data_IF_666093958690
#
_entry.id   IF_666093958690
#
_cell.length_a   1.000
_cell.length_b   1.000
_cell.length_c   1.000
_cell.angle_alpha   90.00
_cell.angle_beta   90.00
_cell.angle_gamma   90.00
#
_symmetry.space_group_name_H-M   'P 1'
#
loop_
_entity.id
_entity.type
_entity.pdbx_description
1 polymer ?
#
# COMPACT_ATOMS: atom_id res chain seq x y z
N UNK A 1 16.80 14.80 12.83
CA UNK A 1 17.09 13.65 13.39
C UNK A 1 16.32 12.93 14.32
N UNK A 2 15.02 13.19 14.25
CA UNK A 2 14.08 12.29 14.38
C UNK A 2 13.59 10.75 14.31
N UNK A 3 14.93 10.47 13.31
CA UNK A 3 14.13 9.07 12.66
C UNK A 3 15.12 7.87 13.42
N UNK A 4 15.41 8.20 14.20
CA UNK A 4 16.47 6.91 15.33
C UNK A 4 16.51 7.26 16.64
N UNK A 5 15.24 7.19 17.63
CA UNK A 5 15.05 7.51 19.06
C UNK A 5 14.50 5.90 19.11
N UNK A 6 15.85 5.43 19.98
CA UNK A 6 15.16 3.84 20.09
C UNK A 6 13.99 4.21 21.38
N UNK A 7 12.81 3.42 20.81
CA UNK A 7 11.61 3.48 22.07
C UNK A 7 10.55 4.20 21.37
N UNK A 8 10.87 5.15 19.98
CA UNK A 8 9.26 5.36 19.64
C UNK A 8 8.88 4.12 18.82
N UNK A 9 7.87 4.70 19.21
CA UNK A 9 7.11 3.83 18.11
C UNK A 9 6.89 3.52 16.48
N UNK A 10 7.78 3.42 15.98
CA UNK A 10 8.08 3.41 14.49
C UNK A 10 9.42 3.29 14.38
N UNK A 11 10.23 2.11 13.97
CA UNK A 11 11.26 2.09 13.59
C UNK A 11 11.26 2.54 11.99
N UNK A 12 12.52 3.20 11.06
CA UNK A 12 12.43 3.25 9.77
C UNK A 12 11.91 1.94 9.18
N UNK A 13 12.64 0.72 9.40
CA UNK A 13 12.37 -0.30 9.14
C UNK A 13 11.28 -0.80 9.05
N UNK A 14 10.43 -0.41 10.04
CA UNK A 14 8.93 -0.88 9.78
C UNK A 14 7.69 -0.07 8.58
N UNK A 15 8.63 0.78 7.58
CA UNK A 15 8.69 1.65 6.78
C UNK A 15 8.35 1.01 5.52
N UNK A 16 9.43 -0.26 5.54
CA UNK A 16 9.88 -1.15 4.74
C UNK A 16 9.31 -2.33 4.54
N UNK A 17 7.72 -2.71 5.21
CA UNK A 17 6.64 -3.75 5.12
C UNK A 17 6.94 -4.28 3.91
N UNK A 18 7.60 -5.88 3.61
CA UNK A 18 7.79 -6.52 2.19
C UNK A 18 6.44 -7.01 2.26
N UNK A 19 5.35 -7.48 3.51
CA UNK A 19 3.90 -8.21 2.98
C UNK A 19 2.95 -7.04 2.55
N UNK A 20 3.65 -5.54 3.14
CA UNK A 20 2.12 -4.22 2.78
C UNK A 20 2.54 -3.79 1.91
N UNK A 21 3.57 -4.55 0.98
CA UNK A 21 4.40 -3.72 -0.34
C UNK A 21 3.62 -5.09 -1.49
N UNK A 22 4.16 -6.33 -0.87
CA UNK A 22 3.12 -7.17 -2.21
C UNK A 22 1.90 -7.08 -2.02
N UNK A 23 1.06 -6.57 -0.94
CA UNK A 23 -0.52 -6.57 -1.15
C UNK A 23 -1.03 -5.36 -2.11
N UNK A 24 -0.04 -4.33 -2.06
CA UNK A 24 -0.50 -3.14 -3.27
C UNK A 24 0.50 -3.67 -4.62
N UNK A 25 1.46 -4.51 -4.63
CA UNK A 25 1.62 -4.95 -6.21
C UNK A 25 0.60 -5.88 -6.79
N UNK A 26 -0.21 -7.12 -6.08
CA UNK A 26 -1.28 -7.92 -6.30
C UNK A 26 -2.11 -7.30 -6.89
N UNK A 27 -2.39 -6.08 -6.91
CA UNK A 27 -3.74 -5.28 -7.82
C UNK A 27 -3.18 -4.74 -8.82
N UNK A 28 -1.59 -4.68 -9.02
CA UNK A 28 -1.14 -3.90 -10.15
C UNK A 28 -1.25 -4.99 -11.54
N UNK A 29 -1.45 -6.22 -10.79
CA UNK A 29 -1.21 -7.74 -11.76
C UNK A 29 -2.63 -7.59 -12.02
N UNK A 30 -4.23 -6.62 -11.37
CA UNK A 30 -5.24 -6.94 -12.14
C UNK A 30 -4.93 -6.06 -13.28
N UNK A 31 -4.48 -5.07 -13.64
CA UNK A 31 -4.17 -4.27 -14.49
C UNK A 31 -3.80 -5.07 -15.61
N UNK A 32 -2.47 -5.91 -15.38
CA UNK A 32 -2.10 -6.69 -16.41
C UNK A 32 -2.68 -7.62 -16.92
N UNK A 33 -3.97 -8.16 -16.20
CA UNK A 33 -4.92 -9.15 -16.87
C UNK A 33 -5.74 -8.46 -17.55
N UNK A 34 -6.24 -7.44 -17.93
CA UNK A 34 -6.72 -6.32 -18.21
C UNK A 34 -6.23 -5.74 -19.91
N UNK A 35 -4.70 -6.05 -19.15
CA UNK A 35 -3.67 -5.28 -20.40
C UNK A 35 -4.42 -5.41 -22.24
N UNK A 36 -5.23 -6.24 -22.83
CA UNK A 36 -5.46 -6.32 -23.76
C UNK A 36 -6.74 -5.56 -23.75
N UNK A 37 -7.63 -5.21 -22.84
CA UNK A 37 -8.45 -4.23 -22.88
C UNK A 37 -8.01 -2.78 -23.28
N UNK A 38 -7.46 -2.47 -22.92
CA UNK A 38 -6.71 -0.80 -22.89
C UNK A 38 -5.67 -0.60 -23.81
N UNK A 39 -6.06 0.94 -24.23
CA UNK A 39 -4.71 1.21 -25.24
C UNK A 39 -3.22 2.01 -24.21
N UNK A 40 -2.32 1.34 -24.52
CA UNK A 40 -1.02 1.36 -24.07
C UNK A 40 -0.99 2.70 -23.16
N UNK A 41 -1.40 4.14 -23.55
CA UNK A 41 -1.49 5.41 -23.02
C UNK A 41 -2.34 5.57 -21.67
N UNK A 42 -3.68 4.58 -22.10
CA UNK A 42 -5.04 4.61 -21.31
C UNK A 42 -4.15 3.36 -19.86
N UNK A 43 -3.17 2.63 -20.64
CA UNK A 43 -2.43 1.44 -19.12
C UNK A 43 -2.28 2.02 -18.03
N UNK A 44 -1.76 3.12 -18.03
CA UNK A 44 -0.26 3.71 -16.49
C UNK A 44 -1.80 4.28 -15.88
N UNK A 45 -2.92 4.59 -16.54
CA UNK A 45 -4.01 5.13 -15.65
C UNK A 45 -4.71 4.25 -14.73
N UNK A 46 -5.11 3.19 -15.32
CA UNK A 46 -5.84 2.33 -14.71
C UNK A 46 -4.85 1.69 -13.41
N UNK A 47 -2.91 0.86 -14.21
CA UNK A 47 -2.76 0.96 -13.29
C UNK A 47 -2.33 1.90 -12.06
N UNK A 48 -2.10 3.18 -11.82
CA UNK A 48 -2.57 3.71 -10.89
C UNK A 48 -3.75 3.30 -10.28
N UNK A 49 -4.76 3.49 -10.69
CA UNK A 49 -5.69 3.73 -9.82
C UNK A 49 -5.74 2.00 -9.17
N UNK A 50 -5.48 0.90 -9.95
CA UNK A 50 -5.78 -0.20 -9.53
C UNK A 50 -4.46 -0.69 -8.11
N UNK A 51 -3.44 0.35 -8.31
CA UNK A 51 -2.62 0.36 -6.69
C UNK A 51 -2.83 1.10 -5.88
N UNK A 52 -3.22 2.01 -6.12
CA UNK A 52 -4.00 2.87 -5.39
C UNK A 52 -5.49 2.08 -4.49
N UNK A 53 -5.87 1.53 -5.25
CA UNK A 53 -7.28 0.54 -4.75
C UNK A 53 -6.39 -0.80 -3.82
N UNK A 54 -5.78 -0.89 -4.00
CA UNK A 54 -4.56 -2.37 -3.65
C UNK A 54 -3.95 -1.43 -2.37
N UNK A 55 -3.41 -0.57 -1.96
CA UNK A 55 -3.10 0.10 -0.65
C UNK A 55 -4.68 -0.01 0.03
N UNK A 56 -5.76 0.82 -0.17
CA UNK A 56 -6.84 0.66 0.62
C UNK A 56 -7.14 -0.98 0.58
N UNK A 57 -6.99 -1.68 -0.20
CA UNK A 57 -7.56 -2.86 0.17
C UNK A 57 -6.78 -3.53 1.37
N UNK A 58 -5.29 -3.28 1.13
CA UNK A 58 -4.79 -3.66 2.30
C UNK A 58 -4.68 -2.91 3.97
N UNK A 59 -5.37 -1.43 3.98
CA UNK A 59 -5.56 -1.46 4.56
C UNK A 59 -6.69 -1.53 5.45
N UNK A 60 -7.74 -2.32 4.68
CA UNK A 60 -9.41 -3.01 5.11
C UNK A 60 -9.09 -4.32 5.74
N UNK A 61 -8.11 -4.95 5.14
CA UNK A 61 -7.44 -6.34 5.54
C UNK A 61 -7.07 -6.47 6.95
N UNK A 62 -6.03 -4.71 6.99
CA UNK A 62 -5.62 -4.80 8.26
C UNK A 62 -6.61 -4.25 9.17
N UNK A 63 -7.50 -3.42 9.01
CA UNK A 63 -8.60 -3.60 10.19
C UNK A 63 -9.42 -4.67 10.46
N UNK A 64 -9.32 -5.44 9.44
CA UNK A 64 -10.20 -7.11 9.88
C UNK A 64 -9.21 -7.47 10.79
N UNK A 65 -7.93 -7.19 10.56
CA UNK A 65 -7.30 -8.44 11.50
C UNK A 65 -7.12 -7.41 13.29
N UNK A 66 -7.17 -6.14 13.24
CA UNK A 66 -7.10 -5.75 14.41
C UNK A 66 -8.38 -5.76 14.75
N UNK A 67 -9.35 -5.42 14.39
CA UNK A 67 -10.90 -5.91 15.31
C UNK A 67 -11.38 -7.61 15.10
N UNK A 68 -10.09 -8.22 14.70
CA UNK A 68 -10.02 -9.67 15.05
C UNK A 68 -9.26 -9.90 16.26
N UNK A 69 -8.65 -9.11 16.79
CA UNK A 69 -7.54 -9.11 17.92
C UNK A 69 -7.91 -9.21 19.51
N UNK A 70 -7.08 -10.14 20.00
CA UNK A 70 -7.39 -10.23 21.12
C UNK A 70 -7.53 -9.37 21.99
N UNK A 71 -8.01 -8.90 23.11
CA UNK A 71 -7.71 -7.26 23.95
C UNK A 71 -6.69 -7.37 24.56
N UNK A 72 -5.87 -8.31 24.63
CA UNK A 72 -4.27 -8.36 25.12
C UNK A 72 -3.41 -7.81 23.61
N UNK A 73 -3.48 -8.52 22.64
CA UNK A 73 -2.97 -8.17 21.76
C UNK A 73 -3.13 -6.80 21.15
N UNK A 74 -4.56 -6.36 21.06
CA UNK A 74 -4.59 -4.59 20.60
C UNK A 74 -4.17 -3.87 21.99
N UNK A 75 -4.17 -4.27 23.17
CA UNK A 75 -3.36 -3.11 24.13
C UNK A 75 -2.23 -2.95 24.05
N UNK A 76 -1.41 -4.15 23.54
CA UNK A 76 0.42 -4.07 23.46
C UNK A 76 0.58 -3.41 21.83
N UNK A 77 -0.04 -3.14 20.77
CA UNK A 77 0.53 -3.17 19.62
C UNK A 77 -0.48 -2.87 18.70
N UNK A 78 -1.44 -1.74 18.67
CA UNK A 78 -2.96 -1.13 18.40
C UNK A 78 -2.27 -0.46 17.52
N UNK A 79 -1.37 0.64 18.03
CA UNK A 79 -0.30 1.77 17.26
C UNK A 79 0.58 1.22 16.02
N UNK A 80 1.32 0.74 16.46
CA UNK A 80 2.52 -0.71 14.91
C UNK A 80 1.07 -1.03 14.30
N UNK A 81 0.14 -1.72 14.66
CA UNK A 81 -0.40 -2.11 13.73
C UNK A 81 -1.13 -1.13 12.97
N UNK A 82 -2.05 0.21 13.27
CA UNK A 82 -2.43 0.93 12.58
C UNK A 82 -1.43 1.49 12.03
N UNK A 83 -0.59 1.79 12.06
CA UNK A 83 0.72 2.46 11.37
C UNK A 83 0.95 1.24 9.80
N UNK A 84 1.54 -0.11 10.47
CA UNK A 84 1.23 -0.51 9.21
C UNK A 84 0.66 -1.19 7.90
N UNK A 85 -0.66 -0.56 8.55
CA UNK A 85 -2.07 -0.46 7.80
C UNK A 85 -1.69 0.51 6.63
N UNK A 86 -1.86 1.82 7.48
CA UNK A 86 -1.56 3.36 6.80
C UNK A 86 -0.53 3.07 5.96
N UNK A 87 0.95 1.88 5.90
CA UNK A 87 1.85 2.22 4.90
C UNK A 87 1.59 1.60 3.75
N UNK A 88 0.39 0.29 3.50
CA UNK A 88 -0.25 0.18 2.43
C UNK A 88 -0.42 1.36 1.72
N UNK A 89 -1.57 2.10 2.17
CA UNK A 89 -1.99 3.37 1.22
C UNK A 89 -1.30 4.21 1.04
N UNK A 90 -0.25 4.61 1.53
CA UNK A 90 1.10 5.33 1.06
C UNK A 90 1.94 4.69 -0.34
N UNK A 91 1.77 3.35 -0.05
CA UNK A 91 2.55 2.57 -1.42
C UNK A 91 1.83 2.60 -2.14
N UNK A 92 0.15 2.47 -1.94
CA UNK A 92 -0.53 2.75 -2.97
C UNK A 92 -0.41 3.81 -4.12
N UNK A 93 -0.36 4.92 -3.23
CA UNK A 93 0.16 6.44 -3.76
C UNK A 93 0.80 6.80 -4.62
N UNK A 94 1.70 6.12 -3.99
CA UNK A 94 3.40 6.44 -4.28
C UNK A 94 3.72 5.76 -5.55
N UNK A 95 3.32 4.57 -5.25
CA UNK A 95 3.86 3.61 -6.74
C UNK A 95 2.38 4.00 -8.04
N UNK A 96 1.16 4.36 -7.43
CA UNK A 96 0.49 4.83 -8.31
C UNK A 96 0.32 6.25 -9.50
N UNK A 97 1.46 7.26 -8.41
CA UNK A 97 1.52 8.65 -8.71
C UNK A 97 2.84 8.55 -9.44
N UNK A 98 3.91 7.35 -9.36
CA UNK A 98 5.28 7.32 -10.09
C UNK A 98 5.02 6.36 -11.06
N UNK A 99 3.94 5.64 -11.46
CA UNK A 99 3.65 5.32 -12.56
C UNK A 99 3.08 6.22 -13.48
N UNK A 100 2.16 7.55 -13.20
CA UNK A 100 1.60 8.25 -13.81
C UNK A 100 2.78 8.86 -14.73
N UNK A 101 3.76 9.57 -13.59
CA UNK A 101 4.89 9.96 -13.93
C UNK A 101 5.72 9.25 -14.96
N UNK A 102 6.08 8.27 -14.96
CA UNK A 102 6.90 7.53 -15.66
C UNK A 102 6.34 7.57 -17.62
N UNK A 103 4.70 6.95 -17.30
CA UNK A 103 3.94 6.66 -18.21
C UNK A 103 3.56 7.62 -19.83
N UNK A 104 3.86 6.67 -20.44
CA UNK A 104 3.98 7.90 -22.05
C UNK A 104 2.35 8.61 -22.03
N UNK A 105 2.43 9.60 -21.92
CA UNK A 105 0.89 10.67 -22.01
C UNK A 105 0.70 10.32 -23.93
N UNK A 106 -0.80 10.34 -24.52
CA UNK A 106 -1.21 10.43 -25.09
C UNK A 106 -0.55 11.54 -26.05
N UNK A 107 0.17 11.70 -27.09
CA UNK A 107 1.04 12.37 -28.02
C UNK A 107 -0.06 13.24 -28.96
#
# INVERSE_FOLDING_TARGET
YALFVEGAAGSFLDFTSIPSFLVVIAFGGLTYMKKDKYKFHKLGFVLKNDLILGGWMGFIIGLILMLAATPEGLGNNWEGGLSAMMLTVLYGYMLGNLIEAFWPKKA
#
